data_IF_026249983302
#
_entry.id   IF_026249983302
#
_cell.length_a   1.000
_cell.length_b   1.000
_cell.length_c   1.000
_cell.angle_alpha   90.00
_cell.angle_beta   90.00
_cell.angle_gamma   90.00
#
_symmetry.space_group_name_H-M   'P 1'
#
loop_
_entity.id
_entity.type
_entity.pdbx_description
1 polymer ?
#
# COMPACT_ATOMS: atom_id res chain seq x y z
N UNK A 1 -46.07 -31.33 -31.72
CA UNK A 1 -45.80 -30.27 -32.38
C UNK A 1 -46.75 -29.72 -31.30
N UNK A 2 -47.11 -28.96 -30.30
CA UNK A 2 -48.12 -28.65 -29.32
C UNK A 2 -47.68 -27.72 -28.72
N UNK A 3 -46.63 -27.61 -27.49
CA UNK A 3 -45.73 -27.31 -26.05
C UNK A 3 -45.26 -26.05 -26.97
N UNK A 4 -45.16 -25.62 -27.79
CA UNK A 4 -44.30 -24.24 -28.57
C UNK A 4 -45.23 -22.81 -28.99
N UNK A 5 -46.70 -23.51 -28.89
CA UNK A 5 -47.58 -22.29 -28.87
C UNK A 5 -48.20 -21.93 -27.48
N UNK A 6 -48.15 -22.98 -25.98
CA UNK A 6 -48.56 -22.67 -24.85
C UNK A 6 -47.31 -21.16 -24.28
N UNK A 7 -45.98 -21.32 -24.49
CA UNK A 7 -45.49 -20.32 -24.26
C UNK A 7 -45.69 -19.22 -25.07
N UNK A 8 -46.03 -18.97 -26.10
CA UNK A 8 -46.15 -16.95 -26.20
C UNK A 8 -47.96 -16.59 -25.63
N UNK A 9 -48.30 -17.67 -25.15
CA UNK A 9 -49.62 -17.04 -24.14
C UNK A 9 -49.43 -16.99 -22.47
N UNK A 10 -48.17 -17.43 -22.07
CA UNK A 10 -47.75 -17.27 -20.91
C UNK A 10 -46.95 -16.29 -21.26
N UNK A 11 -46.51 -16.06 -22.01
CA UNK A 11 -45.29 -14.58 -22.19
C UNK A 11 -46.29 -13.17 -22.03
N UNK A 12 -47.36 -13.90 -22.70
CA UNK A 12 -48.43 -11.82 -23.11
C UNK A 12 -48.85 -12.09 -21.63
N UNK A 13 -49.57 -12.87 -20.77
CA UNK A 13 -50.11 -12.89 -19.65
C UNK A 13 -49.30 -12.73 -18.63
N UNK A 14 -47.83 -12.72 -18.31
CA UNK A 14 -46.90 -12.51 -17.25
C UNK A 14 -45.59 -11.70 -17.19
N UNK A 15 -45.56 -11.03 -19.03
CA UNK A 15 -44.77 -10.39 -19.53
C UNK A 15 -44.20 -9.82 -17.94
N UNK A 16 -44.83 -8.92 -16.86
CA UNK A 16 -44.32 -7.79 -16.29
C UNK A 16 -43.14 -8.63 -15.20
N UNK A 17 -43.83 -9.82 -14.34
CA UNK A 17 -43.18 -10.91 -13.87
C UNK A 17 -41.49 -10.98 -14.56
N UNK A 18 -41.50 -11.42 -16.23
CA UNK A 18 -40.30 -11.61 -16.85
C UNK A 18 -39.20 -10.17 -16.44
N UNK A 19 -39.74 -9.20 -16.59
CA UNK A 19 -39.05 -7.57 -16.61
C UNK A 19 -38.84 -7.53 -15.12
N UNK A 20 -39.65 -7.95 -13.86
CA UNK A 20 -39.39 -8.24 -13.13
C UNK A 20 -37.73 -9.28 -12.33
N UNK A 21 -38.06 -10.09 -13.10
CA UNK A 21 -36.69 -10.99 -12.29
C UNK A 21 -35.66 -10.56 -13.77
N UNK A 22 -35.79 -9.78 -14.98
CA UNK A 22 -34.65 -9.46 -15.40
C UNK A 22 -34.00 -8.18 -14.90
N UNK A 23 -34.88 -7.65 -14.71
CA UNK A 23 -34.27 -6.04 -13.24
C UNK A 23 -33.48 -6.60 -12.28
N UNK A 24 -34.32 -7.62 -11.57
CA UNK A 24 -33.68 -8.43 -10.46
C UNK A 24 -32.37 -8.76 -10.40
N UNK A 25 -32.18 -9.46 -11.51
CA UNK A 25 -30.56 -9.77 -12.08
C UNK A 25 -30.15 -8.91 -12.54
N UNK A 26 -30.09 -7.45 -13.23
CA UNK A 26 -29.43 -6.82 -13.38
C UNK A 26 -29.08 -6.02 -12.23
N UNK A 27 -30.01 -5.41 -11.45
CA UNK A 27 -29.38 -5.08 -10.30
C UNK A 27 -28.75 -5.92 -9.30
N UNK A 28 -28.86 -7.21 -9.09
CA UNK A 28 -28.01 -7.69 -8.45
C UNK A 28 -26.64 -8.07 -9.00
N UNK A 29 -26.48 -8.36 -10.56
CA UNK A 29 -24.96 -8.15 -11.15
C UNK A 29 -24.65 -6.94 -10.39
N UNK A 30 -25.30 -5.53 -10.65
CA UNK A 30 -24.22 -4.05 -10.58
C UNK A 30 -24.37 -4.22 -9.17
N UNK A 31 -24.86 -4.34 -8.03
CA UNK A 31 -24.57 -4.49 -6.94
C UNK A 31 -23.68 -5.23 -6.38
N UNK A 32 -23.23 -6.16 -6.84
CA UNK A 32 -22.04 -6.97 -6.72
C UNK A 32 -20.98 -6.57 -7.34
N UNK A 33 -21.00 -5.80 -8.67
CA UNK A 33 -20.14 -5.95 -9.38
C UNK A 33 -19.79 -4.22 -9.90
N UNK A 34 -20.47 -3.57 -8.88
CA UNK A 34 -20.45 -1.81 -9.06
C UNK A 34 -19.33 -1.27 -8.62
N UNK A 35 -19.01 0.18 -9.08
CA UNK A 35 -18.16 0.85 -8.26
C UNK A 35 -18.21 1.29 -7.15
N UNK A 36 -19.65 0.90 -6.17
CA UNK A 36 -19.60 1.10 -4.79
C UNK A 36 -19.33 -0.15 -4.42
N UNK A 37 -19.40 -1.34 -4.49
CA UNK A 37 -19.65 -2.48 -3.95
C UNK A 37 -18.36 -2.59 -3.04
N UNK A 38 -18.99 -3.13 -1.49
CA UNK A 38 -18.30 -3.13 -0.78
C UNK A 38 -16.87 -4.09 -0.65
N UNK A 39 -16.55 -4.55 -1.63
CA UNK A 39 -15.54 -5.18 -2.14
C UNK A 39 -14.41 -3.70 -2.37
N UNK A 40 -14.74 -3.07 -3.08
CA UNK A 40 -13.45 -2.14 -3.55
C UNK A 40 -13.47 -0.94 -2.34
N UNK A 41 -14.55 -0.50 -1.41
CA UNK A 41 -13.97 -0.58 -0.67
C UNK A 41 -13.22 -0.85 0.45
N UNK A 42 -13.44 -2.52 0.64
CA UNK A 42 -12.06 -3.18 1.32
C UNK A 42 -10.53 -3.13 0.49
N UNK A 43 -10.95 -3.35 -0.63
CA UNK A 43 -9.46 -3.03 -1.59
C UNK A 43 -9.11 -1.96 -1.60
N UNK A 44 -9.28 -0.96 -1.34
CA UNK A 44 -8.85 0.32 -1.44
C UNK A 44 -8.60 0.80 0.02
N UNK A 45 -8.89 0.54 1.09
CA UNK A 45 -8.47 0.39 3.06
C UNK A 45 -7.75 -0.36 3.05
N UNK A 46 -7.26 -1.35 2.03
CA UNK A 46 -6.21 -2.59 2.45
C UNK A 46 -4.92 -1.30 1.26
N UNK A 47 -5.40 -0.94 0.43
CA UNK A 47 -4.33 -0.02 -0.08
C UNK A 47 -3.61 0.94 0.43
N UNK A 48 -4.85 1.31 1.62
CA UNK A 48 -4.06 2.74 2.32
C UNK A 48 -3.45 2.53 3.60
N UNK A 49 -3.96 1.46 3.92
CA UNK A 49 -3.08 0.30 5.13
C UNK A 49 -1.86 0.26 4.65
N UNK A 50 -1.65 -0.33 3.68
CA UNK A 50 0.09 -0.59 2.79
C UNK A 50 0.84 0.36 2.55
N UNK A 51 0.12 1.32 2.26
CA UNK A 51 0.72 3.15 1.54
C UNK A 51 1.02 3.11 3.29
N UNK A 52 0.54 2.84 4.02
CA UNK A 52 0.33 4.13 5.62
C UNK A 52 1.92 3.37 6.03
N UNK A 53 2.03 2.07 6.51
CA UNK A 53 2.64 1.29 6.56
C UNK A 53 4.11 1.66 5.93
N UNK A 54 4.36 1.59 4.95
CA UNK A 54 5.73 1.86 4.07
C UNK A 54 6.18 3.30 4.63
N UNK A 55 4.95 4.49 4.84
CA UNK A 55 5.17 5.52 5.02
C UNK A 55 5.93 5.62 6.22
N UNK A 56 5.27 5.56 7.37
CA UNK A 56 5.76 5.06 8.51
C UNK A 56 7.02 4.37 8.89
N UNK A 57 7.45 3.27 7.97
CA UNK A 57 8.98 2.88 8.16
C UNK A 57 10.00 3.89 7.37
N UNK A 58 9.73 3.84 6.12
CA UNK A 58 10.49 5.39 5.44
C UNK A 58 10.63 6.52 6.04
N UNK A 59 9.53 6.93 7.06
CA UNK A 59 9.80 8.39 7.95
C UNK A 59 10.68 7.82 8.95
N UNK A 60 10.80 6.75 9.80
CA UNK A 60 11.65 6.53 10.54
C UNK A 60 12.94 6.26 10.32
N UNK A 61 13.51 5.75 9.11
CA UNK A 61 14.50 5.38 8.53
C UNK A 61 14.96 6.87 8.19
N UNK A 62 14.21 7.85 7.99
CA UNK A 62 14.76 9.26 7.81
C UNK A 62 15.02 10.09 8.82
N UNK A 63 14.34 10.03 9.80
CA UNK A 63 14.44 10.74 10.95
C UNK A 63 16.14 9.79 11.92
N UNK A 64 16.49 8.53 11.30
CA UNK A 64 17.03 8.41 11.69
C UNK A 64 18.30 8.31 11.28
N UNK A 65 18.42 8.83 9.69
CA UNK A 65 19.40 9.16 9.11
C UNK A 65 19.95 10.63 9.41
N UNK A 66 18.61 12.06 9.45
CA UNK A 66 18.29 13.22 9.93
C UNK A 66 19.53 13.31 11.24
N UNK A 67 18.97 12.49 12.52
CA UNK A 67 19.50 12.19 13.80
C UNK A 67 21.25 12.45 13.70
N UNK A 68 21.56 11.45 12.51
CA UNK A 68 23.03 10.95 12.18
C UNK A 68 23.91 11.98 11.69
N UNK A 69 23.33 12.98 10.63
CA UNK A 69 23.86 13.76 9.65
C UNK A 69 24.13 15.53 10.90
N UNK A 70 22.95 15.64 11.62
CA UNK A 70 23.08 16.56 12.32
C UNK A 70 23.84 16.50 13.52
N UNK A 71 24.16 15.31 14.12
CA UNK A 71 25.33 14.97 14.83
C UNK A 71 26.62 15.41 14.19
N UNK A 72 26.83 15.23 12.35
CA UNK A 72 28.34 15.50 11.81
C UNK A 72 28.13 16.84 11.36
N UNK A 73 27.00 17.83 11.61
CA UNK A 73 26.71 19.20 10.81
C UNK A 73 27.53 20.30 11.67
N UNK A 74 28.65 21.22 11.34
CA UNK A 74 29.80 21.97 11.94
C UNK A 74 29.11 22.80 13.07
N UNK A 75 28.44 22.57 14.01
CA UNK A 75 27.54 23.36 15.22
C UNK A 75 27.14 22.40 15.95
N UNK A 76 27.02 20.93 16.00
CA UNK A 76 26.99 20.03 16.86
C UNK A 76 27.72 18.78 16.32
N UNK A 77 28.92 18.87 16.05
CA UNK A 77 29.95 17.82 15.84
C UNK A 77 30.09 17.43 16.96
N UNK A 78 30.36 16.23 17.04
CA UNK A 78 31.14 15.29 17.87
C UNK A 78 32.48 14.27 17.61
N UNK A 79 33.36 15.01 18.21
CA UNK A 79 34.38 14.80 18.13
C UNK A 79 34.90 13.18 17.89
N UNK A 80 34.23 12.34 18.39
CA UNK A 80 34.95 10.82 18.77
C UNK A 80 33.90 10.13 17.35
N UNK A 81 32.72 10.40 17.04
CA UNK A 81 32.55 10.65 15.56
C UNK A 81 33.50 11.20 14.31
N UNK A 82 33.52 12.26 14.68
CA UNK A 82 34.40 12.06 13.67
C UNK A 82 35.87 11.61 13.37
N UNK A 83 36.50 11.33 14.40
CA UNK A 83 37.17 10.18 14.54
C UNK A 83 37.78 9.28 13.95
N UNK A 84 36.28 8.38 14.45
CA UNK A 84 36.56 7.05 13.99
C UNK A 84 36.04 7.41 12.17
N UNK A 85 35.20 8.79 11.88
CA UNK A 85 35.24 8.67 10.22
C UNK A 85 36.50 8.61 9.49
N UNK A 86 37.46 9.66 10.39
CA UNK A 86 38.67 9.76 10.06
C UNK A 86 39.49 8.44 9.64
N UNK A 87 39.43 7.80 10.72
CA UNK A 87 40.18 6.47 10.58
C UNK A 87 39.56 5.80 9.47
N UNK A 88 38.40 5.31 8.94
CA UNK A 88 37.48 4.35 8.43
C UNK A 88 37.35 5.50 6.98
N UNK A 89 37.49 6.22 6.81
CA UNK A 89 37.49 7.28 5.19
C UNK A 89 38.45 7.29 4.77
N UNK A 90 39.57 8.14 5.51
CA UNK A 90 41.14 8.66 4.85
C UNK A 90 42.06 8.01 5.39
N UNK A 91 41.78 6.66 6.04
CA UNK A 91 43.16 5.68 7.15
C UNK A 91 43.80 6.58 7.60
N UNK A 92 43.97 7.92 8.32
CA UNK A 92 44.26 8.51 8.90
C UNK A 92 44.70 8.05 10.25
N UNK A 93 45.50 7.99 10.99
CA UNK A 93 46.06 7.66 12.32
C UNK A 93 47.28 8.36 13.08
N UNK A 94 46.86 8.85 14.12
CA UNK A 94 47.98 9.56 15.25
C UNK A 94 49.16 9.08 14.72
N UNK A 95 50.33 9.72 14.86
CA UNK A 95 51.51 9.14 14.83
C UNK A 95 51.76 8.08 15.82
N UNK A 96 51.32 8.56 17.22
CA UNK A 96 51.07 7.38 18.49
C UNK A 96 50.22 6.68 18.76
N UNK A 97 49.00 6.69 17.43
CA UNK A 97 48.07 5.36 18.17
C UNK A 97 48.77 3.93 17.41
N UNK A 98 48.31 3.15 18.20
CA UNK A 98 48.80 1.59 18.12
C UNK A 98 47.74 0.89 17.56
N UNK A 99 47.80 0.72 16.05
CA UNK A 99 46.60 -0.41 15.70
C UNK A 99 47.11 -1.87 15.97
N UNK A 100 45.85 -2.72 16.38
CA UNK A 100 45.79 -3.92 17.04
C UNK A 100 45.54 -4.20 15.79
N UNK A 101 45.88 -5.13 14.68
CA UNK A 101 45.34 -5.93 13.83
C UNK A 101 45.09 -7.25 14.27
N UNK A 102 44.18 -7.58 14.31
CA UNK A 102 44.03 -9.04 15.14
C UNK A 102 43.05 -9.86 13.41
#
# INVERSE_FOLDING_TARGET
MRKIFTHRFLLSRNWLGIVGICLLCYFSYHALLGERSYIRLMSLERKAEKVSFVYHDLRTERMALENKVAKLRPGSLDKDLLEERVHHVLGYYHPDETVILR
#
